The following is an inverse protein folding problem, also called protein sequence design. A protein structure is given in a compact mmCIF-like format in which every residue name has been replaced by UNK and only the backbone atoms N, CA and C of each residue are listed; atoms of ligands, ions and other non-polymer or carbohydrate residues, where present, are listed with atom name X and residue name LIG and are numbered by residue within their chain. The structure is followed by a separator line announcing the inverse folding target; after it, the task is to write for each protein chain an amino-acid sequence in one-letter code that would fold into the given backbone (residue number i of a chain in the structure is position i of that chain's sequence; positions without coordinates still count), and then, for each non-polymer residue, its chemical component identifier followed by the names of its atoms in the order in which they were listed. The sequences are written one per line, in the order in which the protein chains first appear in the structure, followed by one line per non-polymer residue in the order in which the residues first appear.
data_IF_018006718421
#
_entry.id   IF_018006718421
#
_cell.length_a   1.000
_cell.length_b   1.000
_cell.length_c   1.000
_cell.angle_alpha   90.00
_cell.angle_beta   90.00
_cell.angle_gamma   90.00
#
_symmetry.space_group_name_H-M   'P 1'
#
loop_
_entity.id
_entity.type
_entity.pdbx_description
1 polymer ?
#
# COMPACT_ATOMS: atom_id res chain seq x y z
N UNK A 1 1.44 43.55 -21.45
CA UNK A 1 1.82 42.03 -21.05
C UNK A 1 0.69 41.00 -22.21
N UNK A 2 0.87 40.59 -23.54
CA UNK A 2 -0.19 39.88 -24.26
C UNK A 2 -0.73 38.97 -23.96
N UNK A 3 -1.93 38.73 -24.57
CA UNK A 3 -1.94 36.89 -23.96
C UNK A 3 -1.59 35.98 -23.91
N UNK A 4 0.00 35.79 -25.40
CA UNK A 4 0.60 34.94 -25.17
C UNK A 4 1.64 35.20 -23.82
N UNK A 5 1.87 36.14 -23.60
CA UNK A 5 3.21 35.74 -22.24
C UNK A 5 2.28 35.54 -21.33
N UNK A 6 0.72 35.56 -21.29
CA UNK A 6 0.45 35.31 -19.99
C UNK A 6 0.00 33.20 -19.51
N UNK A 7 0.00 33.00 -21.06
CA UNK A 7 -0.32 31.97 -21.25
C UNK A 7 1.35 30.91 -20.66
N UNK A 8 2.54 31.65 -21.03
CA UNK A 8 3.75 30.95 -21.06
C UNK A 8 3.96 31.50 -19.62
N UNK A 9 3.43 32.50 -18.63
CA UNK A 9 4.17 32.32 -17.37
C UNK A 9 3.03 31.66 -16.36
N UNK A 10 1.75 31.29 -16.96
CA UNK A 10 1.39 30.03 -16.28
C UNK A 10 1.63 28.88 -16.33
N UNK A 11 1.83 28.32 -17.54
CA UNK A 11 2.42 26.96 -18.10
C UNK A 11 3.67 26.46 -17.22
N UNK A 12 4.86 27.65 -16.78
CA UNK A 12 5.65 27.66 -16.27
C UNK A 12 5.64 27.38 -14.86
N UNK A 13 4.45 28.14 -14.42
CA UNK A 13 4.22 28.08 -12.89
C UNK A 13 3.63 26.27 -12.97
N UNK A 14 2.97 26.21 -13.89
CA UNK A 14 2.30 24.60 -13.66
C UNK A 14 3.31 23.76 -13.56
N UNK A 15 4.26 23.71 -14.74
CA UNK A 15 5.55 22.90 -14.36
C UNK A 15 6.57 23.03 -13.24
N UNK A 16 6.55 24.15 -12.32
CA UNK A 16 6.79 24.84 -11.12
C UNK A 16 6.32 23.33 -10.01
N UNK A 17 4.40 23.71 -9.98
CA UNK A 17 3.60 22.73 -9.34
C UNK A 17 3.72 21.72 -9.06
N UNK A 18 3.79 21.14 -10.22
CA UNK A 18 3.80 19.43 -10.59
C UNK A 18 4.99 18.93 -9.95
N UNK A 19 6.32 19.59 -10.37
CA UNK A 19 7.79 19.40 -9.80
C UNK A 19 7.22 19.17 -8.50
N UNK A 20 6.87 20.11 -7.69
CA UNK A 20 6.73 19.70 -6.37
C UNK A 20 6.17 19.09 -5.90
N UNK A 21 4.85 18.75 -6.74
CA UNK A 21 3.68 17.53 -6.01
C UNK A 21 4.38 16.42 -6.61
N UNK A 22 5.47 15.90 -7.68
CA UNK A 22 6.42 14.65 -7.83
C UNK A 22 7.35 14.29 -6.99
N UNK A 23 7.61 15.45 -6.53
CA UNK A 23 9.29 15.28 -5.12
C UNK A 23 8.62 14.79 -3.70
N UNK A 24 6.82 15.92 -2.98
CA UNK A 24 6.46 15.43 -1.99
C UNK A 24 5.96 13.83 -2.65
N UNK A 25 4.98 13.33 -3.58
CA UNK A 25 5.18 12.04 -3.60
C UNK A 25 6.23 11.07 -3.82
N UNK A 26 7.50 11.06 -4.22
CA UNK A 26 7.87 10.20 -4.00
C UNK A 26 9.06 10.38 -2.69
N UNK A 27 9.31 11.25 -2.52
CA UNK A 27 9.54 11.71 -0.79
C UNK A 27 8.61 10.44 0.20
N UNK A 28 7.37 10.86 0.20
CA UNK A 28 6.54 10.34 0.89
C UNK A 28 6.34 8.66 0.68
N UNK A 29 6.42 8.22 -0.41
CA UNK A 29 6.49 7.04 -1.18
C UNK A 29 7.71 6.41 0.00
N UNK A 30 8.68 6.52 0.26
CA UNK A 30 10.06 6.17 0.56
C UNK A 30 9.45 5.73 1.90
N UNK A 31 8.63 6.21 3.11
CA UNK A 31 8.13 6.12 4.71
C UNK A 31 7.20 4.75 4.33
N UNK A 32 5.91 4.86 3.26
CA UNK A 32 5.54 3.51 3.00
C UNK A 32 5.97 2.71 2.23
N UNK A 33 7.10 2.53 1.65
CA UNK A 33 8.13 1.46 1.46
C UNK A 33 9.13 0.80 2.05
N UNK A 34 8.98 1.10 3.39
CA UNK A 34 9.79 0.65 4.49
C UNK A 34 7.98 0.26 5.24
N UNK A 35 7.35 0.86 5.51
CA UNK A 35 6.13 -0.26 6.19
C UNK A 35 6.06 -1.36 5.45
N UNK A 36 5.50 -1.10 3.98
CA UNK A 36 4.96 -2.59 3.33
C UNK A 36 6.05 -3.52 3.19
N UNK A 37 7.11 -3.41 3.05
CA UNK A 37 8.06 -4.14 3.50
C UNK A 37 8.18 -5.33 4.43
N UNK A 38 7.98 -4.38 5.54
CA UNK A 38 8.13 -5.16 7.06
C UNK A 38 7.19 -5.61 7.48
N UNK A 39 5.78 -5.06 6.69
CA UNK A 39 4.57 -5.81 6.80
C UNK A 39 4.50 -7.37 5.64
N UNK A 40 5.03 -7.26 4.20
CA UNK A 40 4.56 -8.23 3.35
C UNK A 40 6.06 -9.05 3.67
N UNK A 41 7.18 -8.64 4.50
CA UNK A 41 7.77 -9.60 5.17
C UNK A 41 7.09 -10.34 6.26
N UNK A 42 6.45 -9.98 6.85
CA UNK A 42 5.29 -10.43 8.09
C UNK A 42 4.46 -11.92 7.44
N UNK A 43 3.70 -10.68 6.37
CA UNK A 43 2.85 -11.65 5.63
C UNK A 43 3.71 -13.07 5.08
N UNK A 44 4.65 -13.12 4.48
CA UNK A 44 5.13 -14.13 4.08
C UNK A 44 5.69 -15.34 5.13
N UNK A 45 6.38 -14.77 6.41
CA UNK A 45 6.30 -15.61 6.78
C UNK A 45 5.29 -16.34 7.62
N UNK A 46 4.09 -16.67 6.91
CA UNK A 46 3.03 -17.20 7.53
C UNK A 46 2.80 -18.71 6.34
N UNK A 47 4.25 -18.55 5.52
CA UNK A 47 4.38 -19.55 4.60
C UNK A 47 4.81 -20.82 5.88
N UNK A 48 5.32 -20.28 6.92
CA UNK A 48 5.21 -21.86 8.04
C UNK A 48 4.40 -21.54 9.44
N UNK A 49 3.03 -21.31 8.66
CA UNK A 49 1.92 -21.27 9.68
C UNK A 49 1.18 -19.41 10.20
N UNK A 50 0.41 -19.67 10.67
CA UNK A 50 0.13 -18.51 11.44
C UNK A 50 0.77 -17.98 12.75
N UNK A 51 0.81 -18.81 13.43
CA UNK A 51 1.53 -18.83 14.55
C UNK A 51 2.74 -18.31 14.47
N UNK A 52 3.68 -18.74 13.14
CA UNK A 52 5.09 -18.12 13.19
C UNK A 52 4.43 -16.24 12.68
N UNK A 53 3.94 -16.28 11.87
CA UNK A 53 3.36 -14.96 11.47
C UNK A 53 3.05 -14.14 12.49
N UNK A 54 2.16 -14.48 13.79
CA UNK A 54 1.59 -13.92 14.71
C UNK A 54 3.08 -13.33 15.38
N UNK A 55 3.86 -14.46 15.58
CA UNK A 55 5.65 -14.06 16.54
C UNK A 55 6.07 -13.12 15.88
N UNK A 56 5.99 -13.28 14.45
CA UNK A 56 6.61 -12.10 13.77
C UNK A 56 6.19 -11.09 14.10
N UNK A 57 4.80 -10.68 13.90
CA UNK A 57 3.74 -9.58 14.33
C UNK A 57 3.76 -9.48 15.48
N UNK A 58 4.24 -9.50 17.04
CA UNK A 58 4.45 -9.08 17.61
C UNK A 58 5.68 -8.92 17.84
N UNK A 59 7.09 -9.21 17.75
CA UNK A 59 8.46 -8.86 17.54
C UNK A 59 8.28 -7.35 16.26
N UNK A 60 7.36 -7.10 15.31
CA UNK A 60 7.28 -6.40 14.36
C UNK A 60 6.50 -5.08 15.05
N UNK A 61 5.36 -5.45 15.82
CA UNK A 61 4.76 -4.25 16.63
C UNK A 61 5.04 -2.68 17.03
N UNK A 62 6.31 -3.04 17.77
CA UNK A 62 6.89 -1.79 18.41
C UNK A 62 7.55 -1.15 17.27
N UNK A 63 7.68 -1.03 15.81
CA UNK A 63 8.20 -0.81 14.93
C UNK A 63 7.09 0.21 14.02
N UNK A 64 6.14 -0.57 13.59
CA UNK A 64 4.80 0.07 12.75
C UNK A 64 3.50 0.06 13.28
N UNK A 65 3.27 -0.91 14.53
CA UNK A 65 1.64 -0.34 15.16
C UNK A 65 1.82 0.11 16.01
N UNK A 66 2.79 1.06 16.59
CA UNK A 66 2.86 1.90 17.46
C UNK A 66 2.17 3.40 17.25
N UNK A 67 1.20 4.21 17.94
CA UNK A 67 1.01 5.71 17.62
C UNK A 67 1.87 6.27 16.87
N UNK A 68 2.98 6.75 16.94
CA UNK A 68 3.82 7.53 15.93
C UNK A 68 3.82 7.03 14.87
N UNK A 69 4.45 5.40 15.07
CA UNK A 69 4.88 5.21 13.48
C UNK A 69 3.38 4.72 12.57
N UNK A 70 2.24 4.70 13.38
CA UNK A 70 1.30 4.44 12.18
C UNK A 70 0.42 6.19 11.96
N UNK A 71 0.59 7.18 13.00
CA UNK A 71 0.64 8.55 12.26
C UNK A 71 1.32 9.26 10.50
N UNK A 72 3.10 8.41 11.26
CA UNK A 72 3.63 8.67 9.98
C UNK A 72 2.97 8.04 9.03
N UNK A 73 3.18 6.71 8.96
CA UNK A 73 2.32 6.01 8.22
C UNK A 73 1.41 6.47 7.15
N UNK A 74 0.32 7.23 8.18
CA UNK A 74 -1.19 7.31 7.64
C UNK A 74 -0.81 8.77 6.84
N UNK A 75 0.28 9.53 7.07
CA UNK A 75 0.67 10.95 6.18
C UNK A 75 1.24 10.80 5.38
N UNK A 76 2.57 9.94 5.36
CA UNK A 76 2.93 8.60 4.05
C UNK A 76 2.10 9.35 3.47
N UNK A 77 1.29 7.88 3.54
CA UNK A 77 0.14 7.35 2.66
C UNK A 77 -0.59 8.84 2.17
N UNK A 78 -1.05 9.30 2.78
CA UNK A 78 -1.99 10.62 2.51
C UNK A 78 -1.15 11.89 1.85
N UNK A 79 0.03 11.86 2.18
CA UNK A 79 0.84 13.06 1.21
C UNK A 79 1.18 12.52 -0.03
N UNK A 80 1.28 10.85 -0.21
CA UNK A 80 1.61 10.03 -1.63
C UNK A 80 0.23 10.55 -2.37
N UNK A 81 -1.29 10.16 -1.77
CA UNK A 81 -2.32 9.81 -2.33
C UNK A 81 -2.69 11.21 -3.34
N UNK A 82 -2.57 12.16 -1.95
CA UNK A 82 -2.51 13.69 -2.68
C UNK A 82 -2.01 14.22 -3.49
N UNK A 83 -0.87 14.10 -3.54
CA UNK A 83 0.48 14.55 -4.20
C UNK A 83 -0.14 13.94 -5.51
N UNK A 84 -0.12 12.82 -5.66
CA UNK A 84 -0.58 12.09 -7.13
C UNK A 84 -1.94 12.60 -7.79
N UNK A 85 -3.32 13.00 -6.65
CA UNK A 85 -4.11 13.35 -7.40
C UNK A 85 -4.12 15.26 -8.05
N UNK A 86 -2.55 15.97 -6.95
CA UNK A 86 -2.38 17.11 -6.91
C UNK A 86 -1.99 17.37 -8.92
N UNK A 87 -0.87 16.37 -8.97
CA UNK A 87 -0.31 16.38 -10.38
C UNK A 87 -1.06 16.21 -11.53
N UNK A 88 -2.32 15.39 -11.32
CA UNK A 88 -3.34 14.71 -12.34
C UNK A 88 -4.07 16.21 -12.41
N UNK A 89 -4.31 16.78 -11.67
CA UNK A 89 -5.48 18.21 -11.50
C UNK A 89 -4.12 19.59 -12.17
N UNK A 90 -2.90 19.49 -11.75
CA UNK A 90 -1.95 20.40 -12.25
C UNK A 90 -1.86 20.59 -13.55
N UNK A 91 -2.38 18.95 -14.16
CA UNK A 91 -1.89 18.94 -15.28
C UNK A 91 -2.92 19.33 -16.19
N UNK A 92 -3.78 19.05 -15.87
CA UNK A 92 -5.26 19.68 -16.52
C UNK A 92 -5.60 20.93 -16.61
N UNK A 93 -5.44 21.96 -15.45
CA UNK A 93 -5.60 23.43 -15.25
C UNK A 93 -4.24 24.09 -16.17
N UNK A 94 -3.43 23.76 -15.83
CA UNK A 94 -2.27 24.45 -17.07
C UNK A 94 -2.08 23.97 -17.91
N UNK A 95 -2.69 22.60 -18.58
CA UNK A 95 -2.59 22.18 -19.45
C UNK A 95 -1.16 21.65 -20.00
N UNK A 96 -0.72 21.33 -19.02
CA UNK A 96 0.73 20.71 -19.65
C UNK A 96 0.57 19.23 -20.23
N UNK A 97 1.92 19.69 -21.14
CA UNK A 97 2.40 18.43 -21.83
C UNK A 97 3.39 17.74 -21.53
N UNK A 98 3.57 16.59 -20.33
CA UNK A 98 4.43 16.00 -19.87
C UNK A 98 4.41 14.19 -20.23
N UNK A 99 5.26 14.38 -20.57
CA UNK A 99 6.44 13.30 -21.35
C UNK A 99 6.59 12.28 -20.14
N UNK A 100 5.74 12.16 -19.22
CA UNK A 100 6.37 10.89 -18.07
C UNK A 100 6.14 9.87 -18.70
N UNK A 101 7.68 8.91 -18.77
CA UNK A 101 7.66 7.62 -18.90
C UNK A 101 7.23 7.08 -17.83
N UNK A 102 5.92 6.51 -17.63
CA UNK A 102 5.32 5.65 -16.58
C UNK A 102 6.56 4.73 -15.91
N UNK A 103 6.80 4.64 -14.60
CA UNK A 103 8.14 3.11 -14.55
C UNK A 103 7.32 1.91 -14.69
N UNK A 104 5.95 1.65 -15.18
CA UNK A 104 5.43 0.80 -16.09
C UNK A 104 4.24 0.86 -16.84
N UNK A 105 3.93 0.27 -17.81
CA UNK A 105 2.71 0.83 -18.42
C UNK A 105 1.49 0.90 -17.81
N UNK A 106 1.17 -0.38 -16.96
CA UNK A 106 -0.03 0.26 -15.80
C UNK A 106 0.06 0.54 -13.97
N UNK A 107 1.31 1.04 -13.91
CA UNK A 107 1.50 1.67 -12.72
C UNK A 107 0.44 2.90 -12.24
N UNK A 108 -0.03 3.70 -12.88
CA UNK A 108 -0.88 4.43 -12.61
C UNK A 108 -2.47 3.98 -12.35
N UNK A 109 -2.60 2.77 -12.84
CA UNK A 109 -4.03 1.93 -12.79
C UNK A 109 -3.70 1.53 -11.35
N UNK A 110 -2.44 0.58 -11.34
CA UNK A 110 -2.21 -0.27 -10.27
C UNK A 110 -2.30 0.88 -9.09
N UNK A 111 -2.18 2.25 -8.88
CA UNK A 111 -2.06 2.96 -7.97
C UNK A 111 -4.09 3.10 -7.71
N UNK A 112 -4.14 3.54 -8.33
CA UNK A 112 -5.62 3.64 -8.27
C UNK A 112 -6.64 2.82 -7.89
N UNK A 113 -6.55 1.36 -8.20
CA UNK A 113 -7.19 0.56 -7.90
C UNK A 113 -6.32 -0.11 -6.56
N UNK A 114 -5.38 0.34 -5.77
CA UNK A 114 -4.49 -0.19 -4.75
C UNK A 114 -5.16 0.59 -3.34
N UNK A 115 -5.12 1.84 -3.85
CA UNK A 115 -6.02 3.34 -3.00
C UNK A 115 -7.30 2.41 -2.20
N UNK A 116 -8.55 2.18 -2.82
CA UNK A 116 -9.60 1.88 -2.20
C UNK A 116 -9.26 0.14 -1.80
N UNK A 117 -8.31 -0.93 -2.30
CA UNK A 117 -7.87 -1.97 -1.48
C UNK A 117 -7.75 -1.81 -0.27
N UNK A 118 -6.85 -0.85 -0.41
CA UNK A 118 -5.59 -0.52 1.39
C UNK A 118 -6.68 0.13 2.20
N UNK A 119 -7.51 0.66 1.10
CA UNK A 119 -8.79 1.24 2.58
C UNK A 119 -9.84 0.20 2.81
N UNK A 120 -10.10 -0.62 2.69
CA UNK A 120 -11.12 -1.90 2.88
C UNK A 120 -10.41 -2.55 3.86
N UNK A 121 -8.98 -3.03 2.97
CA UNK A 121 -8.27 -3.83 4.03
C UNK A 121 -7.90 -3.18 5.31
N UNK A 122 -7.25 -1.74 5.31
CA UNK A 122 -7.26 -1.57 6.92
C UNK A 122 -8.53 -1.04 7.56
N UNK A 123 -9.77 -1.11 7.25
CA UNK A 123 -10.91 -0.96 8.10
C UNK A 123 -11.40 -2.39 8.82
N UNK A 124 -10.81 -3.37 7.44
CA UNK A 124 -10.88 -4.29 8.30
C UNK A 124 -10.20 -5.15 9.09
N UNK A 125 -8.84 -5.02 9.09
CA UNK A 125 -7.98 -5.62 9.95
C UNK A 125 -7.13 -5.13 11.16
N UNK A 126 -7.64 -3.48 10.89
CA UNK A 126 -7.57 -2.11 11.80
C UNK A 126 -8.48 -1.18 12.30
N UNK A 127 -9.32 -0.83 11.27
CA UNK A 127 -10.12 0.53 11.48
C UNK A 127 -11.21 0.25 12.49
N UNK A 128 -11.93 -0.99 11.98
CA UNK A 128 -12.95 -1.46 12.58
C UNK A 128 -12.92 -1.64 14.21
N UNK A 129 -11.79 -2.84 14.22
CA UNK A 129 -11.74 -3.23 15.48
C UNK A 129 -11.32 -2.08 16.43
N UNK A 130 -10.41 -1.74 16.15
CA UNK A 130 -10.35 -0.25 16.89
C UNK A 130 -11.30 0.08 17.38
N UNK A 131 -12.43 0.91 16.76
CA UNK A 131 -13.82 1.27 16.48
C UNK A 131 -14.28 0.49 17.71
N UNK A 132 -14.50 -0.63 17.97
CA UNK A 132 -15.59 -1.57 18.35
C UNK A 132 -14.91 -2.01 20.14
N UNK A 133 -13.64 -1.60 20.22
CA UNK A 133 -12.93 -1.37 21.88
C UNK A 133 -13.45 -2.76 22.43
N UNK A 134 -13.28 -3.83 21.53
CA UNK A 134 -13.02 -5.26 21.67
C UNK A 134 -11.92 -5.26 22.62
N UNK A 135 -12.12 -5.16 24.23
CA UNK A 135 -11.36 -5.24 25.18
C UNK A 135 -10.19 -6.44 25.19
N UNK A 136 -9.03 -6.30 24.92
CA UNK A 136 -8.03 -7.14 24.63
C UNK A 136 -7.80 -7.49 23.18
N UNK A 137 -8.63 -7.18 22.27
CA UNK A 137 -8.50 -6.84 20.79
C UNK A 137 -6.73 -6.59 20.57
N UNK A 138 -5.77 -7.38 20.07
CA UNK A 138 -4.86 -7.47 19.18
C UNK A 138 -5.02 -7.56 17.82
N UNK A 139 -4.17 -6.86 17.19
CA UNK A 139 -4.22 -7.25 15.51
C UNK A 139 -3.83 -8.31 15.50
N UNK A 140 -3.71 -9.22 14.97
CA UNK A 140 -3.29 -10.71 14.68
C UNK A 140 -3.89 -11.26 13.03
N UNK A 141 -3.36 -12.22 12.94
CA UNK A 141 -3.51 -13.33 11.51
C UNK A 141 -4.95 -13.89 11.54
N UNK A 142 -5.18 -14.41 13.08
CA UNK A 142 -6.90 -15.04 13.28
C UNK A 142 -7.60 -14.52 12.61
N UNK A 143 -7.72 -13.05 12.36
CA UNK A 143 -8.97 -12.22 11.88
C UNK A 143 -8.69 -12.47 10.56
N UNK A 144 -7.53 -12.40 9.89
CA UNK A 144 -7.53 -13.05 8.07
C UNK A 144 -7.55 -14.04 8.17
N UNK A 145 -7.28 -15.03 8.88
CA UNK A 145 -7.78 -16.43 8.71
C UNK A 145 -8.78 -17.05 8.84
N UNK A 146 -9.70 -15.96 10.01
CA UNK A 146 -10.88 -16.25 9.85
C UNK A 146 -11.73 -16.09 8.69
N UNK A 147 -11.54 -14.85 8.22
CA UNK A 147 -12.31 -14.20 6.81
C UNK A 147 -11.89 -15.39 5.58
N UNK A 148 -10.45 -16.15 5.69
CA UNK A 148 -10.39 -16.96 4.69
C UNK A 148 -11.20 -18.51 4.42
N UNK A 149 -11.44 -18.38 5.88
CA UNK A 149 -11.86 -19.73 5.81
C UNK A 149 -13.81 -19.47 5.70
N UNK A 150 -14.26 -18.69 6.72
CA UNK A 150 -15.47 -18.56 6.34
C UNK A 150 -16.06 -17.17 5.18
N UNK A 151 -15.66 -16.55 5.17
CA UNK A 151 -15.93 -15.84 3.69
C UNK A 151 -14.69 -15.96 2.87
N UNK A 152 -14.29 -16.83 1.91
CA UNK A 152 -13.39 -17.36 1.51
C UNK A 152 -12.92 -16.60 -0.12
N UNK A 153 -14.06 -16.00 -0.73
CA UNK A 153 -14.54 -15.70 -1.83
C UNK A 153 -14.08 -14.32 -2.07
N UNK A 154 -13.98 -13.55 -1.01
CA UNK A 154 -14.11 -12.24 -1.07
C UNK A 154 -13.11 -11.80 0.06
N UNK A 155 -12.30 -12.66 1.20
CA UNK A 155 -11.20 -12.42 2.10
C UNK A 155 -9.87 -12.92 0.58
N UNK A 156 -10.05 -13.70 -0.07
CA UNK A 156 -8.87 -14.68 -1.08
C UNK A 156 -8.90 -13.43 -2.08
N UNK A 157 -10.14 -12.66 -2.35
CA UNK A 157 -10.27 -11.82 -3.77
C UNK A 157 -9.43 -10.33 -2.94
N UNK A 158 -9.74 -9.94 -1.91
CA UNK A 158 -9.31 -8.55 -1.45
C UNK A 158 -7.65 -9.15 -1.27
N UNK A 159 -7.29 -10.34 -0.20
CA UNK A 159 -5.73 -10.09 -0.57
C UNK A 159 -5.03 -10.91 -1.53
N UNK A 160 -4.93 -11.49 -2.42
CA UNK A 160 -4.93 -12.04 -3.69
C UNK A 160 -5.05 -10.68 -4.64
N UNK A 161 -5.55 -10.10 -4.57
CA UNK A 161 -6.01 -8.48 -5.18
C UNK A 161 -4.43 -7.54 -4.64
N UNK A 162 -4.93 -7.39 -3.27
CA UNK A 162 -3.90 -6.34 -2.89
C UNK A 162 -2.04 -7.44 -2.96
N UNK A 163 -1.84 -8.37 -2.62
CA UNK A 163 -0.75 -9.00 -2.77
C UNK A 163 -0.02 -8.88 -4.60
N UNK A 164 -1.16 -8.84 -5.33
CA UNK A 164 -0.57 -8.68 -6.90
C UNK A 164 -0.44 -7.27 -7.16
N UNK A 165 -1.11 -6.62 -7.01
CA UNK A 165 -1.79 -4.83 -7.07
C UNK A 165 -0.49 -4.15 -6.78
N UNK A 166 -0.26 -4.98 -5.05
CA UNK A 166 1.00 -3.58 -4.34
C UNK A 166 2.24 -4.27 -4.90
N UNK A 167 2.32 -5.13 -5.06
CA UNK A 167 4.06 -5.68 -5.67
C UNK A 167 4.46 -4.85 -6.89
N UNK A 168 3.04 -5.24 -7.76
CA UNK A 168 3.70 -4.95 -9.36
C UNK A 168 3.61 -2.94 -8.74
N UNK A 169 3.13 -2.39 -8.60
CA UNK A 169 2.79 -1.30 -8.09
C UNK A 169 4.77 -0.40 -7.47
N UNK A 170 4.84 -1.08 -6.16
CA UNK A 170 5.81 -1.09 -5.74
C UNK A 170 7.26 -1.51 -6.48
N UNK A 171 7.15 -2.79 -6.95
CA UNK A 171 8.47 -2.97 -7.73
C UNK A 171 8.94 -2.46 -8.61
N UNK A 172 8.24 -1.83 -9.35
CA UNK A 172 8.14 -0.49 -10.83
C UNK A 172 8.22 0.85 -9.65
N UNK A 173 7.54 0.93 -8.74
CA UNK A 173 7.22 2.59 -8.09
C UNK A 173 8.76 3.10 -7.45
N UNK A 174 9.28 1.94 -6.96
CA UNK A 174 9.96 2.10 -5.14
C UNK A 174 11.49 2.74 -5.86
N UNK A 175 12.00 2.09 -7.22
CA UNK A 175 13.51 2.73 -7.73
C UNK A 175 12.96 4.16 -8.04
N UNK A 176 11.99 4.39 -8.89
CA UNK A 176 11.37 5.66 -9.49
C UNK A 176 11.48 6.60 -8.28
N UNK A 177 10.71 6.35 -7.15
CA UNK A 177 10.57 7.15 -5.69
C UNK A 177 11.60 7.35 -5.23
N UNK A 178 12.58 6.32 -5.41
CA UNK A 178 14.24 6.47 -4.55
C UNK A 178 14.84 7.15 -5.30
N UNK A 179 14.67 7.34 -6.72
CA UNK A 179 15.53 8.04 -7.54
C UNK A 179 15.28 9.65 -7.62
N UNK A 180 13.89 9.64 -7.57
CA UNK A 180 13.75 11.57 -7.15
C UNK A 180 13.88 11.73 -6.31
N UNK A 181 13.65 11.23 -4.62
CA UNK A 181 13.80 11.66 -3.37
C UNK A 181 15.21 11.49 -3.70
N UNK A 182 16.31 10.79 -3.93
CA UNK A 182 17.72 11.22 -3.78
C UNK A 182 18.18 11.40 -5.17
N UNK A 183 18.77 12.46 -6.06
CA UNK A 183 19.35 12.14 -7.03
C UNK A 183 20.88 11.38 -7.84
N UNK A 184 21.55 11.42 -6.63
CA UNK A 184 22.57 11.02 -6.45
C UNK A 184 22.53 9.39 -6.09
N UNK A 185 21.03 8.77 -5.52
CA UNK A 185 20.77 7.48 -5.29
C UNK A 185 21.06 6.73 -6.96
N UNK A 186 22.45 6.04 -6.67
CA UNK A 186 22.57 4.86 -8.11
C UNK A 186 21.39 3.64 -7.36
N UNK A 187 20.36 3.26 -8.20
CA UNK A 187 19.42 2.08 -7.90
C UNK A 187 20.38 1.34 -8.21
N UNK A 188 20.83 0.29 -7.66
CA UNK A 188 21.28 -1.37 -8.12
C UNK A 188 20.42 -2.25 -8.86
N UNK A 189 21.11 -2.92 -9.58
CA UNK A 189 20.59 -3.51 -11.12
C UNK A 189 19.30 -4.92 -10.50
N UNK A 190 19.41 -5.06 -8.97
CA UNK A 190 18.73 -6.17 -8.42
C UNK A 190 17.75 -5.24 -8.32
N UNK A 191 17.17 -3.95 -7.74
CA UNK A 191 15.77 -3.27 -7.22
C UNK A 191 15.28 -2.53 -8.39
N UNK A 192 15.53 -3.13 -9.95
CA UNK A 192 15.25 -2.41 -10.83
C UNK A 192 13.72 -3.40 -10.86
N UNK A 193 12.93 -2.91 -11.60
CA UNK A 193 11.17 -3.44 -11.45
C UNK A 193 11.70 -4.30 -12.80
N UNK A 194 10.89 -5.69 -12.29
CA UNK A 194 11.10 -6.25 -13.44
C UNK A 194 9.79 -7.40 -13.22
N UNK A 195 9.17 -7.89 -14.19
CA UNK A 195 8.27 -8.89 -14.15
C UNK A 195 8.48 -10.05 -13.10
N UNK A 196 9.61 -10.56 -13.50
CA UNK A 196 9.89 -11.84 -12.64
C UNK A 196 9.98 -11.38 -10.90
N UNK A 197 10.71 -9.90 -10.25
CA UNK A 197 10.41 -9.71 -9.20
C UNK A 197 9.23 -9.54 -8.17
N UNK A 198 7.83 -8.96 -9.53
CA UNK A 198 6.92 -8.85 -9.18
C UNK A 198 6.24 -10.55 -9.09
N UNK A 199 6.49 -11.63 -9.68
CA UNK A 199 5.90 -12.76 -8.96
C UNK A 199 6.65 -13.32 -8.24
N UNK A 200 7.62 -13.34 -7.91
CA UNK A 200 8.83 -14.01 -6.86
C UNK A 200 7.40 -13.57 -5.71
N UNK A 201 8.02 -11.92 -5.36
CA UNK A 201 7.19 -10.87 -4.30
C UNK A 201 5.36 -12.01 -4.12
N UNK A 202 4.55 -11.84 -5.28
CA UNK A 202 3.56 -12.24 -5.32
C UNK A 202 3.06 -13.38 -4.89
N UNK A 203 4.04 -14.27 -5.63
CA UNK A 203 3.75 -15.78 -4.74
C UNK A 203 4.11 -16.52 -3.90
N UNK A 204 5.27 -15.18 -3.01
CA UNK A 204 5.98 -15.36 -1.74
C UNK A 204 4.33 -15.11 -0.62
N UNK A 205 3.96 -13.57 -0.99
CA UNK A 205 2.72 -13.44 -0.21
C UNK A 205 1.82 -14.32 -0.05
N UNK A 206 1.34 -14.14 -1.44
CA UNK A 206 0.12 -16.17 -1.83
C UNK A 206 0.41 -16.84 -0.73
N UNK A 207 1.55 -17.73 -0.58
CA UNK A 207 1.69 -18.81 -0.20
C UNK A 207 1.91 -18.57 1.53
N UNK A 208 2.23 -17.01 1.81
CA UNK A 208 1.94 -16.65 3.11
C UNK A 208 0.47 -16.32 3.69
N UNK A 209 -0.28 -16.15 3.09
CA UNK A 209 -1.75 -16.08 2.91
C UNK A 209 -1.97 -17.47 2.70
N UNK A 210 -1.81 -18.24 2.12
CA UNK A 210 -2.55 -19.84 2.13
C UNK A 210 -1.83 -20.09 3.42
N UNK A 211 -0.60 -20.16 3.81
CA UNK A 211 -0.09 -20.70 5.37
C UNK A 211 -1.07 -20.23 6.48
N UNK A 212 -1.28 -18.86 6.38
CA UNK A 212 -2.47 -18.71 7.26
C UNK A 212 -3.79 -18.97 7.33
N UNK A 213 -4.03 -19.03 6.38
CA UNK A 213 -5.57 -19.99 5.77
C UNK A 213 -5.65 -20.71 6.74
N UNK A 214 -4.83 -21.65 6.99
CA UNK A 214 -4.80 -22.99 7.61
C UNK A 214 -4.70 -23.04 9.65
N UNK A 215 -4.71 -21.79 9.99
CA UNK A 215 -4.67 -21.65 11.10
C UNK A 215 -6.27 -22.75 11.95
N UNK A 216 -6.04 -23.97 12.86
CA UNK A 216 -6.62 -24.38 13.21
C UNK A 216 -7.67 -24.10 14.15
N UNK A 217 -7.34 -23.29 15.74
CA UNK A 217 -7.99 -22.49 16.02
C UNK A 217 -8.10 -21.26 16.02
N UNK A 218 -9.59 -20.25 15.72
CA UNK A 218 -9.74 -19.06 15.89
C UNK A 218 -9.88 -18.46 16.86
N UNK A 219 -9.50 -18.45 17.83
CA UNK A 219 -9.85 -17.36 19.39
C UNK A 219 -10.94 -16.39 19.67
N UNK A 220 -11.27 -15.74 18.33
CA UNK A 220 -12.22 -14.44 18.54
C UNK A 220 -13.21 -14.57 17.05
N UNK A 221 -13.35 -15.74 17.02
CA UNK A 221 -14.16 -16.20 15.41
C UNK A 221 -15.66 -15.21 15.85
N UNK A 222 -16.19 -15.37 17.06
CA UNK A 222 -17.59 -14.34 16.68
C UNK A 222 -17.66 -12.77 16.69
N UNK A 223 -16.18 -12.43 16.92
CA UNK A 223 -16.18 -10.91 17.20
C UNK A 223 -15.77 -10.78 15.03
N UNK A 224 -14.62 -11.48 14.86
CA UNK A 224 -14.16 -11.74 13.54
C UNK A 224 -15.46 -11.82 12.57
N UNK A 225 -16.40 -12.52 12.83
CA UNK A 225 -17.42 -12.55 12.22
C UNK A 225 -18.57 -11.37 12.08
N UNK A 226 -18.93 -11.00 13.30
CA UNK A 226 -19.68 -9.13 13.32
C UNK A 226 -18.65 -8.01 12.67
N UNK A 227 -16.62 -8.24 12.74
CA UNK A 227 -16.69 -7.20 11.96
C UNK A 227 -16.21 -7.33 10.28
N UNK A 228 -16.79 -8.43 9.91
CA UNK A 228 -16.93 -8.79 8.29
C UNK A 228 -17.81 -8.70 8.22
N UNK A 229 -19.03 -9.16 8.89
CA UNK A 229 -20.62 -8.59 8.79
C UNK A 229 -20.63 -6.77 8.43
N UNK A 230 -19.97 -6.19 9.66
CA UNK A 230 -20.06 -4.34 9.52
C UNK A 230 -19.40 -3.87 8.00
N UNK A 231 -18.17 -4.80 7.39
CA UNK A 231 -17.55 -4.09 6.81
C UNK A 231 -17.63 -4.34 5.68
N UNK A 232 -18.29 -5.49 5.00
CA UNK A 232 -18.47 -6.17 3.94
C UNK A 232 -20.19 -6.54 3.51
N UNK A 233 -21.04 -5.67 3.90
CA UNK A 233 -22.44 -5.85 4.40
C UNK A 233 -22.79 -6.19 3.12
N UNK A 234 -22.90 -7.43 2.64
CA UNK A 234 -23.46 -8.21 1.75
C UNK A 234 -23.72 -9.54 2.17
#
# INVERSE_FOLDING_TARGET
MDSKDKDVVSRQTGYKLYGYATKAQAISAIGFTAFISLHGMNVATGIFGADTANRVLELLRPLYQNKISEDLIAISLGVHLLSGLAKTVIKHVYKLTIETKAPAKYHYISGGLLAPLVGVHFNLVRGTPREWHVPGFSTDFGIVAWGLQYRPLVTWSIHGSLAAIASYHIIYGAPVAFQRAFPSFKVPSFLKGSTANVLVATSLLLAGIYGISKLDFIPMANEYSAIYTKVLRF
#
